data_IF_735386709002
#
_entry.id   IF_735386709002
#
_cell.length_a   1.000
_cell.length_b   1.000
_cell.length_c   1.000
_cell.angle_alpha   90.00
_cell.angle_beta   90.00
_cell.angle_gamma   90.00
#
_symmetry.space_group_name_H-M   'P 1'
#
loop_
_entity.id
_entity.type
_entity.pdbx_description
1 polymer ?
#
# COMPACT_ATOMS: atom_id res chain seq x y z
N UNK A 1 6.70 -7.69 -20.89
CA UNK A 1 6.57 -7.21 -19.93
C UNK A 1 6.60 -5.27 -20.09
N UNK A 2 5.10 -4.64 -19.71
CA UNK A 2 5.02 -3.05 -20.12
C UNK A 2 5.65 -2.55 -19.00
N UNK A 3 7.29 -1.82 -19.46
CA UNK A 3 7.26 -1.17 -17.93
C UNK A 3 6.90 -0.17 -17.61
N UNK A 4 6.61 0.27 -16.72
CA UNK A 4 5.87 1.93 -16.19
C UNK A 4 7.20 2.14 -15.89
N UNK A 5 7.25 3.07 -16.75
CA UNK A 5 8.33 4.49 -16.11
C UNK A 5 8.35 5.25 -14.67
N UNK A 6 9.00 5.62 -13.84
CA UNK A 6 8.25 5.97 -12.70
C UNK A 6 8.22 7.25 -12.59
N UNK A 7 7.67 8.39 -13.55
CA UNK A 7 6.60 9.36 -14.33
C UNK A 7 5.33 8.46 -13.89
N UNK A 8 4.93 7.79 -14.81
CA UNK A 8 3.46 7.28 -14.89
C UNK A 8 3.35 6.19 -13.43
N UNK A 9 4.53 5.59 -12.72
CA UNK A 9 4.04 5.44 -11.38
C UNK A 9 3.54 6.28 -10.69
N UNK A 10 4.70 7.55 -10.48
CA UNK A 10 3.74 8.79 -9.92
C UNK A 10 2.36 9.26 -9.80
N UNK A 11 2.17 9.65 -10.96
CA UNK A 11 1.07 9.88 -11.35
C UNK A 11 -0.27 9.01 -11.12
N UNK A 12 0.08 7.60 -11.51
CA UNK A 12 -1.08 6.99 -10.46
C UNK A 12 -0.75 6.41 -8.97
N UNK A 13 0.01 7.07 -8.52
CA UNK A 13 -0.17 7.46 -7.02
C UNK A 13 -1.09 8.71 -6.70
N UNK A 14 -0.86 9.49 -7.50
CA UNK A 14 -1.37 11.06 -7.26
C UNK A 14 -2.90 10.99 -7.17
N UNK A 15 -3.30 10.04 -8.75
CA UNK A 15 -4.55 9.67 -9.03
C UNK A 15 -5.37 8.58 -7.80
N UNK A 16 -4.34 7.61 -7.25
CA UNK A 16 -5.08 6.86 -5.95
C UNK A 16 -5.23 7.60 -4.58
N UNK A 17 -4.42 8.32 -4.31
CA UNK A 17 -4.52 9.41 -3.37
C UNK A 17 -5.76 10.32 -3.08
N UNK A 18 -6.28 11.29 -4.40
CA UNK A 18 -7.42 11.56 -5.04
C UNK A 18 -8.37 11.06 -4.60
N UNK A 19 -8.10 9.27 -5.05
CA UNK A 19 -9.33 8.32 -5.03
C UNK A 19 -9.64 8.07 -3.42
N UNK A 20 -8.47 7.91 -3.08
CA UNK A 20 -8.69 7.59 -1.36
C UNK A 20 -9.21 9.04 -0.25
N UNK A 21 -8.57 10.45 -1.03
CA UNK A 21 -9.02 11.11 -0.22
C UNK A 21 -10.66 11.49 -0.29
N UNK A 22 -11.18 11.17 -1.33
CA UNK A 22 -12.85 11.58 -2.01
C UNK A 22 -13.78 10.63 -1.33
N UNK A 23 -13.04 9.08 -0.98
CA UNK A 23 -13.63 7.59 -0.32
C UNK A 23 -13.62 7.90 0.95
N UNK A 24 -12.56 8.61 1.76
CA UNK A 24 -12.43 8.68 3.25
C UNK A 24 -13.18 9.24 4.12
N UNK A 25 -14.13 10.06 3.89
CA UNK A 25 -15.67 10.95 4.61
C UNK A 25 -16.62 9.79 4.84
N UNK A 26 -16.75 8.83 3.45
CA UNK A 26 -17.92 7.71 3.08
C UNK A 26 -17.00 6.74 3.93
N UNK A 27 -16.21 6.32 3.87
CA UNK A 27 -15.59 5.11 5.13
C UNK A 27 -15.43 5.58 6.22
N UNK A 28 -15.29 6.27 6.94
CA UNK A 28 -15.28 6.71 8.25
C UNK A 28 -16.75 6.72 8.78
N UNK A 29 -17.75 6.77 8.24
CA UNK A 29 -18.95 6.43 8.80
C UNK A 29 -19.29 5.12 9.20
N UNK A 30 -18.67 4.03 8.02
CA UNK A 30 -18.94 2.38 8.22
C UNK A 30 -17.34 2.02 9.14
N UNK A 31 -16.42 2.86 10.07
CA UNK A 31 -15.56 2.39 10.70
C UNK A 31 -14.56 1.80 9.69
N UNK A 32 -14.39 2.39 8.52
CA UNK A 32 -13.39 1.86 7.79
C UNK A 32 -12.16 2.50 7.34
N UNK A 33 -11.27 2.25 6.93
CA UNK A 33 -10.08 3.06 5.98
C UNK A 33 -9.06 1.72 4.91
N UNK A 34 -9.63 1.92 4.01
CA UNK A 34 -8.55 1.52 2.65
C UNK A 34 -7.36 2.39 2.61
N UNK A 35 -6.07 2.30 2.72
CA UNK A 35 -5.17 3.40 2.41
C UNK A 35 -4.79 2.82 1.30
N UNK A 36 -5.27 3.35 -0.20
CA UNK A 36 -5.16 2.71 -1.30
C UNK A 36 -3.83 3.32 -2.05
N UNK A 37 -3.48 4.31 -1.86
CA UNK A 37 -2.14 4.78 -1.87
C UNK A 37 -0.75 3.80 -1.69
N UNK A 38 -1.17 3.77 -0.13
CA UNK A 38 -0.60 2.37 0.08
C UNK A 38 -0.14 1.13 -0.17
N UNK A 39 -1.60 0.40 -1.00
CA UNK A 39 -2.22 -0.89 -1.32
C UNK A 39 -1.23 -0.45 -2.71
N UNK A 40 -1.01 0.48 -3.49
CA UNK A 40 -0.87 0.09 -5.19
C UNK A 40 0.57 0.25 -4.73
N UNK A 41 1.56 0.84 -3.59
CA UNK A 41 2.44 1.04 -3.67
C UNK A 41 3.28 -0.10 -3.55
N UNK A 42 2.35 -1.36 -2.36
CA UNK A 42 2.79 -2.48 -1.89
C UNK A 42 2.95 -3.60 -2.83
N UNK A 43 1.75 -3.41 -4.03
CA UNK A 43 1.37 -4.54 -4.70
C UNK A 43 2.76 -3.84 -5.86
N UNK A 44 2.76 -2.82 -6.12
CA UNK A 44 3.69 -2.62 -7.06
C UNK A 44 5.00 -3.09 -7.06
N UNK A 45 5.67 -2.63 -5.62
CA UNK A 45 6.80 -3.62 -5.34
C UNK A 45 6.95 -4.79 -5.39
N UNK A 46 5.96 -5.60 -4.89
CA UNK A 46 5.70 -7.40 -5.09
C UNK A 46 5.72 -7.78 -6.30
N UNK A 47 5.23 -6.88 -7.07
CA UNK A 47 4.98 -7.60 -9.13
C UNK A 47 6.34 -7.45 -9.46
N UNK A 48 7.36 -6.08 -8.73
CA UNK A 48 8.60 -5.98 -9.48
C UNK A 48 9.91 -7.22 -9.27
N UNK A 49 10.38 -7.22 -10.03
CA UNK A 49 11.29 -8.98 -10.78
C UNK A 49 12.67 -8.33 -10.06
N UNK A 50 12.75 -6.41 -10.06
CA UNK A 50 13.96 -6.01 -9.59
C UNK A 50 13.62 -5.97 -7.74
N UNK A 51 14.64 -6.37 -7.11
CA UNK A 51 14.73 -5.43 -5.45
C UNK A 51 14.44 -3.76 -5.90
N UNK A 52 13.59 -2.93 -5.94
CA UNK A 52 13.88 -1.65 -5.77
C UNK A 52 14.97 -0.80 -4.18
N UNK A 53 15.30 0.04 -5.14
CA UNK A 53 16.01 0.84 -4.06
C UNK A 53 15.47 1.10 -2.95
N UNK A 54 15.76 0.79 -1.78
CA UNK A 54 15.07 1.43 -0.72
C UNK A 54 15.03 3.21 -0.40
N UNK A 55 16.04 4.03 -1.39
CA UNK A 55 15.96 4.94 -1.79
C UNK A 55 14.86 5.64 -2.69
N UNK A 56 14.58 4.95 -3.94
CA UNK A 56 13.14 5.08 -4.19
C UNK A 56 11.88 5.58 -3.51
N UNK A 57 11.44 4.42 -2.26
CA UNK A 57 10.89 3.82 -2.04
C UNK A 57 10.45 5.15 -0.47
N UNK A 58 11.76 5.39 -0.06
CA UNK A 58 11.24 6.58 0.38
C UNK A 58 11.21 8.06 0.05
N UNK A 59 12.09 8.16 -1.35
CA UNK A 59 11.27 9.34 -2.12
C UNK A 59 9.48 9.41 -2.42
N UNK A 60 9.21 8.22 -2.72
CA UNK A 60 7.84 7.85 -2.93
C UNK A 60 6.94 8.08 -1.92
N UNK A 61 7.79 7.79 -0.71
CA UNK A 61 6.67 8.25 0.67
C UNK A 61 6.86 9.48 0.69
N UNK A 62 8.08 9.99 0.83
CA UNK A 62 8.40 11.98 0.58
C UNK A 62 6.90 12.50 0.23
N UNK A 63 6.85 11.78 -1.32
CA UNK A 63 6.32 12.38 -2.61
C UNK A 63 4.28 12.18 -1.70
N UNK A 64 3.93 10.62 -0.91
CA UNK A 64 2.77 10.92 -0.80
C UNK A 64 2.66 11.51 0.28
N UNK A 65 3.31 11.90 1.02
CA UNK A 65 3.29 12.55 2.53
C UNK A 65 3.49 14.45 2.27
N UNK A 66 3.90 14.67 0.74
CA UNK A 66 3.29 16.42 0.38
C UNK A 66 1.95 16.76 -0.33
N UNK A 67 1.44 15.21 -0.87
CA UNK A 67 0.45 15.15 -1.37
C UNK A 67 -0.95 15.07 -0.52
N UNK A 68 -0.73 14.29 0.14
CA UNK A 68 -1.79 13.54 1.57
C UNK A 68 -1.59 14.72 3.03
N UNK A 69 -2.30 14.91 3.60
CA UNK A 69 -2.57 15.46 4.54
C UNK A 69 -2.35 14.97 5.67
N UNK A 70 -0.98 14.08 5.72
CA UNK A 70 -0.66 12.98 6.60
C UNK A 70 1.15 13.84 7.25
N UNK A 71 1.61 13.54 8.56
CA UNK A 71 2.41 14.04 8.86
C UNK A 71 3.59 13.89 8.00
N UNK A 72 5.15 14.61 7.71
CA UNK A 72 5.77 14.72 7.33
C UNK A 72 6.65 13.43 7.70
N UNK A 73 7.40 12.38 6.91
CA UNK A 73 8.04 11.22 7.37
C UNK A 73 7.33 10.06 7.25
N UNK A 74 5.90 10.05 7.93
CA UNK A 74 4.89 9.12 7.78
C UNK A 74 5.12 8.06 7.01
N UNK A 75 4.94 8.55 5.37
CA UNK A 75 4.23 7.55 4.61
C UNK A 75 6.46 7.02 4.31
N UNK A 76 6.82 7.75 4.07
CA UNK A 76 8.57 7.71 3.94
C UNK A 76 9.50 6.70 4.94
N UNK A 77 8.95 6.47 6.07
CA UNK A 77 9.41 4.97 6.84
C UNK A 77 8.13 3.98 6.37
N UNK A 78 7.09 4.07 6.77
CA UNK A 78 6.30 2.93 6.52
C UNK A 78 6.45 2.26 4.83
N UNK A 79 6.63 3.32 4.01
CA UNK A 79 6.76 2.01 2.27
C UNK A 79 8.65 2.01 2.28
N UNK A 80 9.62 2.60 3.08
CA UNK A 80 10.78 2.06 3.39
C UNK A 80 10.81 0.61 4.01
N UNK A 81 10.27 0.29 4.86
CA UNK A 81 10.08 -0.44 5.69
C UNK A 81 9.30 -1.83 4.96
N UNK A 82 8.23 -1.08 4.25
CA UNK A 82 7.40 -2.37 3.40
C UNK A 82 8.20 -2.98 2.27
N UNK A 83 8.77 -2.00 2.01
CA UNK A 83 9.93 -2.50 0.53
C UNK A 83 10.66 -3.31 1.26
N UNK A 84 11.42 -3.07 2.08
CA UNK A 84 12.43 -3.93 2.99
C UNK A 84 12.14 -5.38 3.21
N UNK A 85 10.96 -5.48 3.80
CA UNK A 85 9.84 -6.86 4.18
C UNK A 85 9.89 -7.34 2.85
N UNK A 86 9.16 -6.60 1.98
CA UNK A 86 9.07 -7.73 0.37
C UNK A 86 10.50 -8.15 0.04
N UNK A 87 11.27 -7.34 0.34
CA UNK A 87 12.99 -7.74 -0.68
C UNK A 87 13.48 -9.26 0.35
N UNK A 88 13.51 -8.49 1.19
CA UNK A 88 14.00 -10.04 2.39
C UNK A 88 13.23 -11.45 1.63
N UNK A 89 12.14 -10.82 1.78
CA UNK A 89 10.72 -12.44 1.69
C UNK A 89 10.93 -12.32 -0.07
N UNK A 90 11.21 -12.29 -0.87
CA UNK A 90 10.76 -12.32 -2.09
C UNK A 90 10.90 -13.54 -2.96
N UNK A 91 11.80 -14.17 -2.10
CA UNK A 91 12.05 -15.87 -2.77
C UNK A 91 10.64 -16.46 -1.63
N UNK A 92 10.57 -16.75 -0.43
CA UNK A 92 9.31 -16.83 0.09
C UNK A 92 7.91 -16.86 -0.32
N UNK A 93 7.79 -15.53 -0.69
CA UNK A 93 6.77 -15.20 -1.37
C UNK A 93 6.23 -15.64 -2.52
N UNK A 94 7.19 -16.56 -3.36
CA UNK A 94 7.56 -17.21 -4.76
C UNK A 94 6.92 -18.82 -4.81
N UNK A 95 6.81 -18.93 -2.86
CA UNK A 95 6.80 -20.55 -2.55
C UNK A 95 5.04 -20.36 -1.65
N UNK A 96 4.73 -19.33 -1.54
CA UNK A 96 3.00 -18.71 -0.28
C UNK A 96 1.85 -19.14 -1.76
N UNK A 97 0.96 -19.61 -0.56
CA UNK A 97 -0.15 -19.34 -1.79
C UNK A 97 -0.66 -18.19 -1.72
N UNK A 98 -1.22 -17.77 -2.50
CA UNK A 98 -2.60 -16.33 -2.68
C UNK A 98 -2.70 -15.93 -1.52
N UNK A 99 -3.58 -16.74 -0.50
CA UNK A 99 -4.58 -16.88 0.22
C UNK A 99 -3.15 -16.36 1.30
N UNK A 100 -2.05 -16.74 1.40
CA UNK A 100 -1.23 -16.50 2.66
C UNK A 100 -0.48 -15.22 2.06
N UNK A 101 -0.17 -14.70 0.51
CA UNK A 101 -0.02 -12.83 0.68
C UNK A 101 -1.06 -12.23 0.61
N UNK A 102 -2.47 -12.39 0.55
CA UNK A 102 -3.48 -11.31 0.64
C UNK A 102 -3.28 -11.40 2.26
N UNK A 103 -3.34 -12.29 3.29
CA UNK A 103 -3.17 -12.39 4.03
C UNK A 103 -2.09 -11.08 4.84
N UNK A 104 -1.11 -11.33 4.62
CA UNK A 104 0.11 -10.69 4.85
C UNK A 104 -0.11 -9.36 4.00
N UNK A 105 -0.55 -9.16 2.94
CA UNK A 105 -0.71 -7.57 2.93
C UNK A 105 -2.00 -6.87 3.66
N UNK A 106 -3.27 -7.89 4.24
CA UNK A 106 -4.09 -7.37 4.73
C UNK A 106 -3.55 -6.71 6.30
N UNK A 107 -2.26 -7.48 6.58
CA UNK A 107 -1.41 -7.42 7.90
C UNK A 107 -1.16 -5.73 7.86
N UNK A 108 -0.37 -5.66 6.51
CA UNK A 108 0.11 -4.92 6.17
C UNK A 108 -0.21 -3.31 6.38
N UNK A 109 -1.80 -3.22 5.75
CA UNK A 109 -2.38 -1.93 5.53
C UNK A 109 -3.08 -1.67 7.16
N UNK A 110 -3.27 -2.74 8.09
CA UNK A 110 -4.24 -2.32 9.63
C UNK A 110 -2.45 -1.78 9.96
N UNK A 111 -1.55 -2.44 9.91
CA UNK A 111 0.06 -2.12 10.69
C UNK A 111 -0.04 -0.39 10.03
N UNK A 112 -0.19 0.04 8.81
CA UNK A 112 -0.02 1.16 8.70
C UNK A 112 -1.18 2.32 8.97
N UNK A 113 -2.55 1.78 8.95
CA UNK A 113 -3.66 2.38 9.47
C UNK A 113 -3.07 2.81 10.81
N UNK A 114 -3.09 1.82 11.97
CA UNK A 114 -2.98 2.14 12.72
C UNK A 114 -1.53 2.84 13.42
N UNK A 115 -0.46 2.90 12.77
CA UNK A 115 0.53 3.76 12.56
C UNK A 115 0.10 4.95 12.46
N UNK A 116 -0.63 5.46 11.22
CA UNK A 116 -1.08 6.45 11.22
C UNK A 116 -2.27 7.38 12.01
N UNK A 117 -2.99 6.14 12.83
CA UNK A 117 -4.29 7.00 13.70
C UNK A 117 -3.30 7.01 14.98
N UNK A 118 -2.36 6.04 15.41
CA UNK A 118 -1.24 6.64 16.36
C UNK A 118 -0.84 8.01 16.45
N UNK A 119 -0.20 8.55 15.25
CA UNK A 119 0.42 9.84 15.54
C UNK A 119 -0.62 10.67 14.99
N UNK A 120 -2.21 10.55 14.48
CA UNK A 120 -2.92 11.48 14.21
C UNK A 120 -3.73 11.82 14.67
N UNK A 121 -4.30 10.25 15.74
CA UNK A 121 -5.30 10.92 16.55
C UNK A 121 -5.37 9.83 17.59
N UNK A 122 -4.22 10.58 18.64
CA UNK A 122 -4.23 9.25 19.96
C UNK A 122 -5.23 9.09 20.64
N UNK A 123 -6.41 10.29 20.78
CA UNK A 123 -7.51 10.37 21.81
C UNK A 123 -8.47 9.81 21.37
N UNK A 124 -8.44 9.15 19.85
CA UNK A 124 -9.77 8.84 19.14
C UNK A 124 -9.55 7.43 18.49
N UNK A 125 -8.58 6.43 19.05
CA UNK A 125 -8.20 5.20 18.70
C UNK A 125 -9.28 4.31 18.67
N UNK A 126 -9.82 4.47 17.57
CA UNK A 126 -10.97 2.93 17.50
C UNK A 126 -10.36 1.66 17.02
N UNK A 127 -10.48 0.72 17.95
CA UNK A 127 -10.19 -0.84 18.04
C UNK A 127 -10.85 -1.51 16.83
N UNK A 128 -12.01 -0.97 16.96
CA UNK A 128 -13.17 -1.29 15.81
C UNK A 128 -12.84 -0.98 14.58
N UNK A 129 -12.36 0.13 14.00
CA UNK A 129 -12.20 0.67 13.09
C UNK A 129 -10.98 -0.17 12.63
N UNK A 130 -9.51 -0.97 13.21
CA UNK A 130 -8.47 -1.60 12.83
C UNK A 130 -9.15 -3.35 12.24
N UNK A 131 -10.06 -3.50 13.58
CA UNK A 131 -10.49 -4.89 12.70
C UNK A 131 -11.45 -5.06 11.99
N UNK A 132 -12.64 -3.88 11.41
CA UNK A 132 -12.67 -3.70 10.31
C UNK A 132 -12.34 -3.69 9.20
N UNK A 133 -11.75 -3.08 8.91
CA UNK A 133 -10.24 -2.69 8.10
C UNK A 133 -9.39 -3.72 8.08
N UNK A 134 -9.46 -4.50 8.46
CA UNK A 134 -8.61 -5.63 9.15
C UNK A 134 -9.20 -6.74 7.25
N UNK A 135 -10.47 -6.80 7.79
CA UNK A 135 -11.41 -8.28 6.98
C UNK A 135 -11.64 -7.46 5.53
N UNK A 136 -12.07 -5.74 5.23
CA UNK A 136 -12.24 -5.57 4.12
C UNK A 136 -10.83 -5.23 2.97
N UNK A 137 -9.65 -4.78 3.82
CA UNK A 137 -8.45 -5.02 3.24
C UNK A 137 -8.13 -6.44 2.95
N UNK A 138 -8.36 -7.25 3.59
CA UNK A 138 -7.68 -8.56 3.16
C UNK A 138 -8.87 -9.07 1.86
N UNK A 139 -10.45 -8.80 1.84
CA UNK A 139 -11.09 -8.98 1.06
C UNK A 139 -10.68 -8.27 -0.54
N UNK A 140 -10.94 -7.18 -0.48
CA UNK A 140 -10.03 -6.24 -1.16
C UNK A 140 -8.40 -6.80 -2.46
N UNK A 141 -7.43 -7.30 -1.44
CA UNK A 141 -6.52 -7.47 -1.96
C UNK A 141 -6.73 -8.71 -2.39
N UNK A 142 -7.70 -9.80 -2.04
CA UNK A 142 -8.19 -10.64 -2.78
C UNK A 142 -8.72 -10.70 -4.15
N UNK A 143 -9.87 -9.54 -4.19
CA UNK A 143 -10.25 -9.06 -5.34
C UNK A 143 -9.18 -8.78 -6.44
N UNK A 144 -8.11 -7.75 -6.16
CA UNK A 144 -7.47 -7.34 -7.10
C UNK A 144 -6.10 -8.63 -7.22
N UNK A 145 -6.19 -9.58 -6.51
CA UNK A 145 -4.88 -10.67 -6.90
C UNK A 145 -5.87 -11.81 -7.83
N UNK A 146 -7.24 -11.62 -7.44
CA UNK A 146 -7.71 -12.71 -9.01
C UNK A 146 -8.21 -11.84 -9.78
N UNK A 147 -8.38 -10.34 -10.04
CA UNK A 147 -7.97 -9.38 -11.22
C UNK A 147 -6.76 -9.88 -12.15
N UNK A 148 -5.81 -10.46 -11.68
CA UNK A 148 -4.47 -10.87 -12.21
C UNK A 148 -4.64 -11.88 -12.75
N UNK A 149 -5.35 -12.54 -12.88
CA UNK A 149 -5.60 -13.25 -14.17
C UNK A 149 -6.01 -12.67 -15.60
N UNK A 150 -6.65 -11.08 -15.18
CA UNK A 150 -7.14 -10.70 -16.23
C UNK A 150 -6.41 -9.65 -17.01
N UNK A 151 -5.46 -9.09 -15.98
CA UNK A 151 -3.99 -8.31 -16.19
C UNK A 151 -2.95 -8.49 -16.25
N UNK A 152 -2.28 -8.35 -17.53
CA UNK A 152 -0.58 -8.57 -17.99
C UNK A 152 -0.02 -7.92 -16.69
N UNK A 153 1.48 -8.38 -16.69
CA UNK A 153 2.58 -8.13 -15.36
C UNK A 153 3.17 -6.65 -15.83
N UNK A 154 3.11 -5.94 -14.96
CA UNK A 154 3.39 -4.56 -14.88
C UNK A 154 4.81 -4.63 -13.99
N UNK A 155 6.15 -4.40 -14.37
CA UNK A 155 7.20 -4.09 -13.82
C UNK A 155 7.67 -2.29 -14.00
N UNK A 156 8.15 -2.34 -13.02
CA UNK A 156 8.74 -0.78 -13.33
C UNK A 156 10.51 -0.40 -13.71
N UNK A 157 10.42 0.26 -14.63
CA UNK A 157 11.53 0.74 -15.33
C UNK A 157 12.34 1.80 -14.44
N UNK A 158 13.80 1.87 -14.34
CA UNK A 158 14.25 3.57 -14.17
C UNK A 158 14.91 3.12 -15.94
N UNK A 159 14.36 4.48 -16.49
CA UNK A 159 15.00 5.24 -17.61
C UNK A 159 16.37 5.82 -16.59
#
# INVERSE_FOLDING_TARGET
>A
MRNIGITKFLIIIFIANIIESLLAPQLINLYLSIPVTFLIFSFAIFRSSRKLNPLLAFSCGLYVDLISSSPFGLNAGIFTIMSYAISIYANTFKLFSYIQICIFFGISTVFYIGFKNLIMNLENFSYLLLFVSFFINILLFLLLSMLRYYFPSMSIRYD
#
